data_IF_129267577677
#
_entry.id   IF_129267577677
#
_cell.length_a   1.000
_cell.length_b   1.000
_cell.length_c   1.000
_cell.angle_alpha   90.00
_cell.angle_beta   90.00
_cell.angle_gamma   90.00
#
_symmetry.space_group_name_H-M   'P 1'
#
loop_
_entity.id
_entity.type
_entity.pdbx_description
1 polymer ?
#
# COMPACT_ATOMS: atom_id res chain seq x y z
N UNK A 1 71.57 19.35 0.75
CA UNK A 1 70.22 18.92 1.24
C UNK A 1 70.18 18.45 2.34
N UNK A 2 69.64 19.13 3.44
CA UNK A 2 69.20 18.18 4.92
C UNK A 2 68.24 17.47 4.23
N UNK A 3 68.12 15.78 4.65
CA UNK A 3 67.33 15.36 5.43
C UNK A 3 66.54 15.41 5.56
N UNK A 4 65.75 16.65 6.47
CA UNK A 4 64.99 17.45 7.10
C UNK A 4 63.85 17.79 6.19
N UNK A 5 64.81 18.50 4.99
CA UNK A 5 63.92 19.06 3.89
C UNK A 5 62.90 17.83 3.16
N UNK A 6 63.89 16.88 2.59
CA UNK A 6 63.57 16.13 1.85
C UNK A 6 61.94 15.41 2.55
N UNK A 7 62.34 15.02 4.08
CA UNK A 7 61.26 14.42 4.76
C UNK A 7 60.30 15.33 5.23
N UNK A 8 60.25 16.57 5.28
CA UNK A 8 59.02 17.20 5.05
C UNK A 8 57.84 17.69 3.71
N UNK A 9 59.10 17.75 2.90
CA UNK A 9 58.15 17.49 1.36
C UNK A 9 57.94 15.98 1.14
N UNK A 10 58.63 15.09 1.55
CA UNK A 10 57.75 13.79 1.51
C UNK A 10 56.52 13.79 2.36
N UNK A 11 56.73 14.21 3.21
CA UNK A 11 55.09 14.63 4.28
C UNK A 11 54.29 14.83 3.78
N UNK A 12 54.55 16.49 3.17
CA UNK A 12 53.54 17.19 2.41
C UNK A 12 52.97 16.30 1.16
N UNK A 13 53.80 16.00 0.59
CA UNK A 13 53.15 15.16 -0.78
C UNK A 13 52.23 13.68 -0.09
N UNK A 14 52.34 13.18 0.84
CA UNK A 14 51.88 12.17 1.24
C UNK A 14 50.28 12.89 1.94
N UNK A 15 50.01 13.86 2.51
CA UNK A 15 49.37 14.55 2.70
C UNK A 15 48.40 15.18 1.57
N UNK A 16 49.26 15.56 1.07
CA UNK A 16 48.35 16.37 -0.65
C UNK A 16 47.67 14.62 -1.53
N UNK A 17 48.79 13.87 -1.37
CA UNK A 17 47.90 12.69 -2.47
C UNK A 17 46.78 12.32 -1.20
N UNK A 18 46.43 11.96 -0.03
CA UNK A 18 45.71 11.03 0.72
C UNK A 18 44.40 12.36 0.32
N UNK A 19 44.73 13.74 0.41
CA UNK A 19 43.07 14.98 0.27
C UNK A 19 42.84 14.91 -1.17
N UNK A 20 43.74 14.58 -2.15
CA UNK A 20 43.15 14.14 -3.28
C UNK A 20 42.50 12.61 -3.66
N UNK A 21 42.84 11.85 -3.24
CA UNK A 21 42.21 10.63 -2.99
C UNK A 21 40.89 11.11 -2.25
N UNK A 22 40.52 11.58 -1.26
CA UNK A 22 39.46 11.67 -0.34
C UNK A 22 38.33 12.69 -1.53
N UNK A 23 39.13 13.81 -2.01
CA UNK A 23 38.85 14.58 -2.75
C UNK A 23 37.48 13.83 -4.18
N UNK A 24 38.45 12.89 -4.75
CA UNK A 24 37.90 11.61 -5.69
C UNK A 24 36.92 10.89 -5.04
N UNK A 25 37.40 9.91 -3.79
CA UNK A 25 36.11 9.19 -3.51
C UNK A 25 35.06 10.05 -3.00
N UNK A 26 34.72 11.01 -3.12
CA UNK A 26 33.65 12.16 -2.20
C UNK A 26 33.22 12.60 -3.62
N UNK A 27 33.79 12.57 -4.80
CA UNK A 27 33.18 13.20 -6.22
C UNK A 27 32.79 12.10 -6.75
N UNK A 28 33.26 11.01 -6.63
CA UNK A 28 32.93 9.03 -7.20
C UNK A 28 31.42 9.33 -6.70
N UNK A 29 31.55 9.50 -5.30
CA UNK A 29 30.55 9.22 -4.27
C UNK A 29 28.94 10.31 -4.73
N UNK A 30 29.28 11.32 -4.76
CA UNK A 30 28.20 12.61 -5.25
C UNK A 30 27.76 12.38 -6.41
N UNK A 31 28.36 11.69 -7.06
CA UNK A 31 28.01 11.48 -8.33
C UNK A 31 27.14 9.90 -9.20
N UNK A 32 27.53 8.90 -7.98
CA UNK A 32 27.11 7.78 -7.72
C UNK A 32 25.41 7.82 -7.59
N UNK A 33 25.30 8.96 -6.10
CA UNK A 33 24.20 9.06 -5.27
C UNK A 33 23.52 9.96 -5.97
N UNK A 34 23.58 11.10 -6.93
CA UNK A 34 22.61 11.58 -7.70
C UNK A 34 22.51 11.17 -8.93
N UNK A 35 23.44 10.61 -9.69
CA UNK A 35 22.88 9.82 -11.43
C UNK A 35 22.82 8.14 -11.35
N UNK A 36 23.26 7.85 -10.59
CA UNK A 36 22.35 6.50 -10.42
C UNK A 36 21.69 6.29 -9.59
N UNK A 37 21.64 6.29 -7.68
CA UNK A 37 20.78 6.26 -6.62
C UNK A 37 19.35 7.02 -6.62
N UNK A 38 19.87 8.24 -7.20
CA UNK A 38 18.41 9.39 -7.17
C UNK A 38 17.91 9.05 -8.74
N UNK A 39 18.31 8.35 -9.58
CA UNK A 39 17.96 8.25 -10.82
C UNK A 39 16.02 8.05 -10.98
N UNK A 40 15.59 8.38 -11.90
CA UNK A 40 13.70 8.20 -11.83
C UNK A 40 13.77 6.77 -12.23
N UNK A 41 14.54 6.10 -13.30
CA UNK A 41 14.67 4.80 -13.42
C UNK A 41 14.66 3.90 -12.20
N UNK A 42 16.12 3.89 -11.12
CA UNK A 42 16.31 2.96 -10.57
C UNK A 42 15.25 3.26 -8.87
N UNK A 43 14.74 5.08 -8.94
CA UNK A 43 13.65 5.05 -7.58
C UNK A 43 12.21 4.18 -7.99
N UNK A 44 12.17 3.82 -9.30
CA UNK A 44 10.93 3.35 -9.60
C UNK A 44 10.89 1.78 -9.53
N UNK A 45 12.25 1.67 -10.09
CA UNK A 45 12.32 -0.01 -9.94
C UNK A 45 12.53 -1.21 -8.51
N UNK A 46 13.30 0.59 -7.51
CA UNK A 46 13.03 0.06 -6.44
C UNK A 46 12.10 -0.38 -5.17
N UNK A 47 10.40 0.73 -5.71
CA UNK A 47 9.43 0.68 -5.41
C UNK A 47 8.67 0.08 -5.76
N UNK A 48 8.60 -1.10 -6.78
CA UNK A 48 8.39 -2.07 -7.43
C UNK A 48 8.66 -3.02 -6.12
N UNK A 49 9.89 -3.21 -5.75
CA UNK A 49 11.12 -4.35 -5.37
C UNK A 49 10.30 -3.98 -3.69
N UNK A 50 10.61 -3.10 -3.88
CA UNK A 50 10.17 -2.57 -1.63
C UNK A 50 8.63 -2.79 -1.61
N UNK A 51 7.52 -2.74 -2.28
CA UNK A 51 6.21 -2.93 -2.84
C UNK A 51 5.91 -4.50 -2.44
N UNK A 52 6.63 -5.64 -3.07
CA UNK A 52 6.75 -6.89 -2.93
C UNK A 52 7.60 -7.35 -1.66
N UNK A 53 8.31 -6.51 -0.53
CA UNK A 53 9.20 -6.89 0.65
C UNK A 53 8.68 -6.61 1.89
N UNK A 54 7.75 -5.80 1.52
CA UNK A 54 6.76 -5.03 2.56
C UNK A 54 5.87 -6.10 3.32
N UNK A 55 6.10 -6.00 4.97
CA UNK A 55 5.52 -7.36 5.75
C UNK A 55 4.22 -5.99 6.17
N UNK A 56 3.85 -4.81 6.21
CA UNK A 56 2.72 -4.22 6.17
C UNK A 56 2.97 -2.72 5.79
N UNK A 57 1.91 -2.16 5.69
CA UNK A 57 1.31 -0.68 5.36
C UNK A 57 0.16 -0.28 5.29
N UNK A 58 -0.36 1.12 5.52
CA UNK A 58 -1.50 1.73 5.60
C UNK A 58 -1.85 2.23 4.67
N UNK A 59 -3.27 1.90 3.55
CA UNK A 59 -3.61 2.68 2.71
C UNK A 59 -4.74 3.50 3.23
N UNK A 60 -4.86 4.46 2.79
CA UNK A 60 -5.66 5.32 3.32
C UNK A 60 -6.64 5.59 1.64
N UNK A 61 -7.96 5.84 1.86
CA UNK A 61 -8.90 6.20 0.57
C UNK A 61 -9.64 7.11 0.99
N UNK A 62 -9.64 8.35 0.42
CA UNK A 62 -10.70 9.78 0.94
C UNK A 62 -11.62 9.84 -0.83
N UNK A 63 -12.46 9.41 -0.51
CA UNK A 63 -13.98 9.62 -1.69
C UNK A 63 -14.64 10.74 -1.25
N UNK A 64 -14.92 11.42 -1.92
CA UNK A 64 -16.36 12.15 -1.33
C UNK A 64 -17.14 12.52 -3.39
N UNK A 65 -18.45 12.75 -2.38
CA UNK A 65 -19.20 13.22 -3.94
C UNK A 65 -20.21 14.38 -3.44
N UNK A 66 -21.10 14.64 -3.87
CA UNK A 66 -22.07 15.90 -3.87
C UNK A 66 -23.39 15.01 -2.22
N UNK A 67 -23.45 14.01 -2.13
CA UNK A 67 -24.28 13.77 -1.17
C UNK A 67 -23.44 12.45 -0.04
N UNK A 68 -22.52 12.21 -0.88
CA UNK A 68 -21.66 10.90 1.09
C UNK A 68 -20.19 11.12 0.53
N UNK A 69 -19.89 11.34 1.77
CA UNK A 69 -18.16 11.11 1.96
C UNK A 69 -17.80 9.50 2.19
N UNK A 70 -17.20 9.21 2.01
CA UNK A 70 -15.88 7.69 2.36
C UNK A 70 -14.75 8.19 2.67
N UNK A 71 -14.32 7.87 3.91
CA UNK A 71 -12.96 7.56 4.32
C UNK A 71 -12.80 6.47 4.94
N UNK A 72 -11.65 5.68 4.23
CA UNK A 72 -11.36 4.52 4.48
C UNK A 72 -9.99 4.22 4.81
N UNK A 73 -9.67 3.64 5.79
CA UNK A 73 -8.00 3.17 5.91
C UNK A 73 -8.29 1.86 6.16
N UNK A 74 -6.97 1.08 5.42
CA UNK A 74 -6.62 -0.34 5.50
C UNK A 74 -5.91 -0.04 6.07
N UNK A 75 -5.31 -0.97 7.18
CA UNK A 75 -3.82 -1.85 7.26
C UNK A 75 -3.83 -3.23 7.53
N UNK A 76 -2.29 -3.46 6.32
CA UNK A 76 -2.30 -4.61 6.09
C UNK A 76 -1.08 -5.43 6.74
N UNK A 77 -1.32 -6.14 7.81
CA UNK A 77 0.06 -7.21 8.31
C UNK A 77 0.16 -8.28 7.38
N UNK A 78 1.43 -8.72 6.58
CA UNK A 78 1.86 -9.81 6.26
C UNK A 78 3.06 -10.12 6.68
N UNK A 79 2.86 -10.39 8.57
CA UNK A 79 4.04 -11.15 9.10
C UNK A 79 3.99 -12.49 9.64
N UNK A 80 3.78 -12.90 11.00
CA UNK A 80 3.87 -14.16 11.73
C UNK A 80 2.51 -14.29 12.16
N UNK A 81 1.47 -13.07 11.94
CA UNK A 81 -0.19 -13.39 11.81
C UNK A 81 -0.41 -12.41 10.77
N UNK A 82 -0.85 -13.05 9.35
CA UNK A 82 -1.72 -12.21 8.28
C UNK A 82 -2.28 -11.71 9.01
N UNK A 83 -2.80 -10.59 8.56
CA UNK A 83 -4.20 -9.76 9.21
C UNK A 83 -4.06 -8.53 8.45
N UNK A 84 -5.37 -7.83 7.79
CA UNK A 84 -6.07 -7.05 7.65
C UNK A 84 -7.10 -6.63 8.08
N UNK A 85 -6.89 -4.91 9.04
CA UNK A 85 -8.10 -3.81 9.48
C UNK A 85 -8.74 -3.12 8.56
N UNK A 86 -9.62 -2.88 8.48
CA UNK A 86 -10.56 -2.31 7.49
C UNK A 86 -11.33 -1.12 8.58
N UNK A 87 -11.31 0.00 8.92
CA UNK A 87 -11.34 0.94 9.23
C UNK A 87 -12.40 2.08 7.93
N UNK A 88 -14.01 1.74 8.13
CA UNK A 88 -14.66 2.79 7.23
C UNK A 88 -15.81 3.67 7.73
N UNK A 89 -15.72 4.86 7.36
CA UNK A 89 -16.29 6.15 8.03
C UNK A 89 -17.43 6.40 6.57
N UNK A 90 -18.23 6.19 6.65
CA UNK A 90 -19.66 6.43 5.67
C UNK A 90 -20.53 7.47 6.42
N UNK A 91 -19.87 8.70 5.56
CA UNK A 91 -21.43 10.04 6.38
C UNK A 91 -21.93 10.29 4.88
N UNK A 92 -23.24 10.43 5.04
CA UNK A 92 -24.61 10.62 4.22
C UNK A 92 -25.55 11.69 4.69
N UNK A 93 -25.54 12.56 3.96
CA UNK A 93 -26.44 13.73 5.23
C UNK A 93 -25.89 14.16 6.34
N UNK A 94 -27.07 13.56 6.93
CA UNK A 94 -27.06 13.73 8.34
C UNK A 94 -26.70 12.66 9.60
N UNK A 95 -26.45 11.14 8.66
CA UNK A 95 -25.89 9.92 9.04
C UNK A 95 -24.25 9.64 9.06
N UNK A 96 -23.74 8.83 10.20
CA UNK A 96 -22.12 8.92 9.67
C UNK A 96 -22.34 7.44 10.60
N UNK A 97 -21.67 6.36 10.34
CA UNK A 97 -21.48 5.48 10.40
C UNK A 97 -20.08 5.33 10.31
N UNK A 98 -19.26 4.41 11.81
CA UNK A 98 -18.08 4.03 11.55
C UNK A 98 -17.79 2.61 11.46
N UNK A 99 -17.47 1.61 11.01
CA UNK A 99 -17.19 -0.16 11.21
C UNK A 99 -16.01 -0.47 11.17
N UNK A 100 -15.52 -1.13 11.76
CA UNK A 100 -14.05 -1.78 11.98
C UNK A 100 -14.01 -3.04 11.95
N UNK A 101 -13.49 -3.41 10.68
CA UNK A 101 -13.06 -4.68 10.55
C UNK A 101 -12.14 -5.40 10.36
N UNK A 102 -11.51 -6.58 10.89
CA UNK A 102 -10.25 -7.55 11.02
C UNK A 102 -10.85 -8.86 10.30
N UNK A 103 -10.14 -9.04 8.94
CA UNK A 103 -10.00 -10.52 8.64
C UNK A 103 -8.99 -10.73 9.20
N UNK A 104 -8.33 -12.05 8.72
CA UNK A 104 -7.15 -12.77 8.93
C UNK A 104 -7.86 -13.94 8.38
N UNK A 105 -6.62 -14.55 7.52
CA UNK A 105 -7.02 -15.91 6.70
C UNK A 105 -8.13 -17.16 7.04
N UNK A 106 -8.62 -16.89 8.37
CA UNK A 106 -9.01 -18.06 8.68
C UNK A 106 -10.72 -17.45 9.30
N UNK A 107 -10.76 -16.20 9.66
CA UNK A 107 -11.55 -15.63 10.57
C UNK A 107 -11.80 -14.29 9.82
N UNK A 108 -12.90 -13.88 10.37
CA UNK A 108 -13.59 -12.28 10.35
C UNK A 108 -14.18 -11.61 11.12
N UNK A 109 -14.02 -10.46 11.78
CA UNK A 109 -14.50 -9.68 13.18
C UNK A 109 -15.11 -8.58 12.60
N UNK A 110 -15.95 -7.92 12.73
CA UNK A 110 -16.47 -6.26 12.86
C UNK A 110 -17.21 -5.90 13.98
N UNK A 111 -17.18 -4.55 13.70
CA UNK A 111 -18.09 -3.90 15.00
C UNK A 111 -17.65 -2.51 14.51
N UNK A 112 -19.26 -2.10 14.98
CA UNK A 112 -19.20 -0.46 14.79
C UNK A 112 -18.86 0.37 15.80
N UNK A 113 -18.06 1.43 15.82
CA UNK A 113 -17.45 2.57 16.65
C UNK A 113 -18.07 3.77 16.90
N UNK A 114 -18.62 3.89 15.40
CA UNK A 114 -19.85 4.85 15.89
C UNK A 114 -20.55 4.93 14.74
N UNK A 115 -22.08 5.17 15.48
CA UNK A 115 -23.35 5.20 15.00
C UNK A 115 -24.07 6.45 14.85
N UNK A 116 -23.92 7.76 14.20
CA UNK A 116 -24.70 8.47 14.08
C UNK A 116 -25.82 8.66 13.07
N UNK A 117 -27.03 8.30 13.42
CA UNK A 117 -28.27 8.47 12.74
C UNK A 117 -29.07 9.27 13.48
N UNK A 118 -29.80 9.92 12.52
CA UNK A 118 -31.28 10.72 13.20
C UNK A 118 -32.09 10.12 13.75
N UNK A 119 -31.78 9.83 14.89
CA UNK A 119 -32.80 9.03 15.71
C UNK A 119 -34.34 9.46 15.29
N UNK A 120 -35.16 8.80 14.91
CA UNK A 120 -36.95 8.75 14.82
C UNK A 120 -37.37 8.84 16.30
N UNK A 121 -36.62 8.27 17.42
CA UNK A 121 -36.78 8.07 18.66
C UNK A 121 -35.76 7.74 19.30
N UNK A 122 -35.91 8.13 20.61
CA UNK A 122 -34.70 8.74 22.15
C UNK A 122 -34.04 6.71 22.53
N UNK A 123 -35.51 6.11 22.28
CA UNK A 123 -35.06 4.55 23.03
C UNK A 123 -34.01 4.10 21.88
N UNK A 124 -34.37 4.03 20.34
CA UNK A 124 -33.41 3.45 19.73
C UNK A 124 -32.12 4.12 19.85
N UNK A 125 -31.63 5.41 20.08
CA UNK A 125 -30.66 5.96 20.07
C UNK A 125 -29.46 4.83 21.14
N UNK A 126 -30.37 4.96 22.37
CA UNK A 126 -29.95 3.76 23.64
C UNK A 126 -29.44 2.89 23.08
N UNK A 127 -30.56 1.95 22.92
CA UNK A 127 -30.04 0.66 22.52
C UNK A 127 -28.36 0.56 21.31
N UNK A 128 -28.80 1.49 19.81
CA UNK A 128 -27.85 1.41 19.31
C UNK A 128 -26.61 1.79 19.98
N UNK A 129 -26.25 2.57 21.22
CA UNK A 129 -25.38 2.69 21.94
C UNK A 129 -24.59 1.53 22.28
N UNK A 130 -25.46 0.95 22.89
CA UNK A 130 -25.54 -0.31 23.72
C UNK A 130 -24.67 -1.71 22.69
N UNK A 131 -24.64 -1.67 21.09
CA UNK A 131 -23.55 -2.27 20.38
C UNK A 131 -22.53 -1.56 19.77
N UNK A 132 -22.14 -0.31 19.93
CA UNK A 132 -21.31 0.57 19.50
C UNK A 132 -20.02 -0.58 20.66
N UNK A 133 -18.72 -0.95 19.92
CA UNK A 133 -17.59 -1.11 19.84
C UNK A 133 -17.85 -2.64 21.01
N UNK A 134 -19.10 -3.81 19.84
CA UNK A 134 -19.20 -4.89 20.42
C UNK A 134 -18.45 -5.66 19.21
N UNK A 135 -17.38 -6.42 19.47
CA UNK A 135 -17.18 -6.88 18.16
C UNK A 135 -18.11 -8.75 17.69
N UNK A 136 -18.49 -8.39 16.01
CA UNK A 136 -18.79 -9.74 15.98
C UNK A 136 -17.93 -10.26 15.48
N UNK A 137 -17.67 -11.83 15.73
CA UNK A 137 -17.08 -12.39 15.31
C UNK A 137 -17.47 -13.44 13.93
N UNK A 138 -17.23 -13.64 12.70
CA UNK A 138 -17.38 -14.71 11.34
C UNK A 138 -18.00 -15.79 12.59
N UNK A 139 -19.27 -16.48 12.40
CA UNK A 139 -20.11 -17.58 12.63
C UNK A 139 -19.62 -19.10 11.51
N UNK A 140 -19.64 -18.51 10.24
CA UNK A 140 -19.98 -19.27 8.77
C UNK A 140 -21.37 -19.47 8.27
N UNK A 141 -21.61 -18.69 9.14
CA UNK A 141 -23.53 -18.38 8.69
C UNK A 141 -24.15 -17.24 7.64
N UNK A 142 -23.27 -16.40 7.76
CA UNK A 142 -23.00 -15.01 6.32
C UNK A 142 -22.89 -15.09 5.55
N UNK A 143 -23.95 -15.12 4.52
CA UNK A 143 -23.12 -14.78 3.46
C UNK A 143 -21.80 -14.22 2.95
N UNK A 144 -22.02 -13.53 3.63
CA UNK A 144 -20.50 -12.77 3.65
C UNK A 144 -19.56 -13.29 4.67
N UNK A 145 -18.68 -14.42 3.52
CA UNK A 145 -17.82 -14.80 5.14
C UNK A 145 -17.05 -13.74 4.90
N UNK A 146 -16.64 -13.17 6.27
CA UNK A 146 -15.23 -12.40 6.70
C UNK A 146 -14.28 -12.80 6.93
N UNK A 147 -14.25 -14.64 6.82
CA UNK A 147 -12.74 -14.76 6.34
C UNK A 147 -12.04 -15.14 4.91
N UNK A 148 -12.71 -14.27 4.36
CA UNK A 148 -12.44 -14.09 3.00
C UNK A 148 -11.96 -12.81 3.37
N UNK A 149 -12.29 -11.87 4.19
CA UNK A 149 -11.75 -10.76 3.93
C UNK A 149 -10.28 -9.78 3.79
N UNK A 150 -9.76 -11.04 4.60
CA UNK A 150 -8.11 -10.78 4.59
C UNK A 150 -7.74 -10.78 3.32
N UNK A 151 -7.78 -11.87 2.30
CA UNK A 151 -8.07 -12.28 1.15
C UNK A 151 -8.90 -10.43 -0.29
N UNK A 152 -9.85 -10.71 0.20
CA UNK A 152 -10.37 -9.67 -0.33
C UNK A 152 -9.77 -8.13 -0.14
N UNK A 153 -9.61 -8.02 1.12
CA UNK A 153 -8.51 -6.53 1.28
C UNK A 153 -7.27 -6.84 0.49
N UNK A 154 -6.52 -7.34 0.80
CA UNK A 154 -5.39 -7.82 -0.25
C UNK A 154 -6.07 -7.86 -1.85
N UNK A 155 -6.76 -8.82 -2.34
CA UNK A 155 -7.58 -8.44 -3.90
C UNK A 155 -8.24 -6.71 -3.70
N UNK A 156 -8.52 -6.24 -3.15
CA UNK A 156 -8.94 -4.74 -3.12
C UNK A 156 -7.83 -4.21 -3.28
N UNK A 157 -6.84 -4.05 -2.20
CA UNK A 157 -5.64 -3.69 -2.79
C UNK A 157 -5.28 -3.78 -4.08
N UNK A 158 -5.20 -4.52 -4.64
CA UNK A 158 -4.86 -5.16 -5.99
C UNK A 158 -5.76 -4.59 -7.01
N UNK A 159 -7.11 -4.78 -6.91
CA UNK A 159 -7.84 -4.59 -7.98
C UNK A 159 -8.14 -3.01 -8.16
N UNK A 160 -7.53 -2.07 -7.68
CA UNK A 160 -6.99 -1.19 -8.29
C UNK A 160 -5.81 -1.55 -9.42
N UNK A 161 -5.28 -0.90 -10.49
CA UNK A 161 -3.86 -1.42 -11.48
C UNK A 161 -2.83 -0.66 -10.88
N UNK A 162 -2.44 -1.42 -9.41
CA UNK A 162 -1.18 -0.89 -8.59
C UNK A 162 0.13 -2.12 -8.88
N UNK A 163 1.32 -1.47 -8.45
CA UNK A 163 1.98 -2.29 -8.30
C UNK A 163 1.61 -3.32 -7.11
N UNK A 164 1.55 -4.66 -6.91
CA UNK A 164 1.62 -5.43 -5.94
C UNK A 164 2.24 -5.07 -4.87
N UNK A 165 1.26 -5.03 -3.14
CA UNK A 165 2.21 -4.74 -2.11
C UNK A 165 1.50 -6.23 -1.46
N UNK A 166 2.86 -6.87 -0.81
CA UNK A 166 2.95 -7.84 -0.11
C UNK A 166 4.73 -8.32 0.21
N UNK A 167 4.58 -9.75 1.72
CA UNK A 167 5.71 -9.89 1.69
C UNK A 167 6.11 -11.78 0.89
N UNK A 168 6.51 -11.21 0.06
CA UNK A 168 6.62 -12.92 -0.55
C UNK A 168 8.44 -12.58 -0.94
N UNK A 169 9.07 -14.33 -0.90
CA UNK A 169 10.14 -14.02 -1.09
C UNK A 169 11.04 -13.71 -2.17
N UNK A 170 12.12 -13.81 -2.01
CA UNK A 170 13.43 -13.05 -2.66
C UNK A 170 13.38 -13.34 -4.21
N UNK A 171 13.52 -14.97 -4.54
CA UNK A 171 13.12 -15.43 -5.60
C UNK A 171 11.79 -15.02 -6.59
N UNK A 172 10.71 -15.22 -6.03
CA UNK A 172 9.40 -14.85 -6.56
C UNK A 172 9.29 -13.11 -6.60
N UNK A 173 10.05 -12.21 -5.89
CA UNK A 173 9.96 -10.81 -5.65
C UNK A 173 10.64 -10.62 -7.34
N UNK A 174 11.82 -11.28 -7.33
CA UNK A 174 12.47 -11.41 -8.61
C UNK A 174 12.11 -11.84 -9.81
N UNK A 175 11.27 -12.87 -9.74
CA UNK A 175 10.82 -13.14 -10.90
C UNK A 175 9.46 -12.06 -11.38
N UNK A 176 8.88 -11.33 -10.18
CA UNK A 176 7.41 -10.75 -10.74
C UNK A 176 8.45 -9.55 -11.46
N UNK A 177 9.36 -8.60 -11.18
CA UNK A 177 10.28 -7.14 -11.31
C UNK A 177 10.67 -8.03 -12.55
N UNK A 178 11.20 -9.27 -12.80
CA UNK A 178 12.15 -9.32 -14.30
C UNK A 178 10.60 -9.43 -14.94
N UNK A 179 9.24 -10.36 -15.00
CA UNK A 179 8.16 -10.09 -15.62
C UNK A 179 7.68 -9.00 -16.21
N UNK A 180 7.75 -7.65 -15.20
CA UNK A 180 7.10 -6.52 -15.68
C UNK A 180 7.93 -5.85 -16.57
N UNK A 181 9.65 -6.60 -16.18
CA UNK A 181 9.98 -5.65 -17.40
C UNK A 181 10.04 -5.86 -18.68
N UNK A 182 10.36 -6.96 -18.51
CA UNK A 182 9.84 -8.19 -19.87
C UNK A 182 8.44 -8.28 -20.62
N UNK A 183 7.53 -7.94 -20.09
CA UNK A 183 5.64 -7.51 -20.60
C UNK A 183 5.40 -6.04 -20.82
N UNK A 184 6.20 -5.33 -20.11
CA UNK A 184 5.85 -4.18 -19.42
C UNK A 184 4.51 -4.07 -19.44
N UNK A 185 4.28 -4.48 -17.94
CA UNK A 185 2.97 -4.73 -16.93
C UNK A 185 2.91 -2.95 -16.83
N UNK A 186 3.83 -1.98 -16.39
CA UNK A 186 4.03 -1.30 -15.88
C UNK A 186 4.75 0.23 -16.89
N UNK A 187 4.21 0.79 -17.49
CA UNK A 187 5.13 1.40 -18.90
C UNK A 187 4.79 2.81 -18.13
N UNK A 188 6.40 3.53 -18.14
CA UNK A 188 6.92 4.52 -17.28
C UNK A 188 7.19 5.73 -18.43
N UNK A 189 6.48 6.96 -18.36
CA UNK A 189 7.00 8.03 -19.34
C UNK A 189 7.83 9.27 -18.56
N UNK A 190 9.09 8.17 -18.96
CA UNK A 190 10.57 9.24 -18.14
C UNK A 190 10.70 10.55 -18.28
N UNK A 191 9.94 11.07 -19.62
CA UNK A 191 10.58 12.19 -19.83
C UNK A 191 9.46 13.10 -19.07
N UNK A 192 8.63 12.86 -19.04
CA UNK A 192 7.10 13.37 -18.18
C UNK A 192 7.76 13.52 -16.57
N UNK A 193 9.10 12.75 -15.84
CA UNK A 193 8.50 12.13 -14.58
C UNK A 193 8.81 14.00 -13.80
N UNK A 194 8.05 14.18 -12.65
CA UNK A 194 8.08 15.61 -12.45
C UNK A 194 8.46 15.62 -10.67
N UNK A 195 9.14 16.21 -10.69
CA UNK A 195 9.71 16.51 -8.98
C UNK A 195 9.07 17.37 -8.47
N UNK A 196 8.33 16.97 -7.11
CA UNK A 196 7.26 17.60 -6.21
C UNK A 196 7.58 17.26 -4.82
N UNK A 197 6.96 18.14 -4.00
CA UNK A 197 6.65 18.51 -2.22
C UNK A 197 5.29 17.41 -1.91
N UNK A 198 5.36 16.33 -1.09
CA UNK A 198 4.16 16.23 -0.63
C UNK A 198 4.23 15.16 0.67
N UNK A 199 3.35 15.92 1.44
CA UNK A 199 3.36 16.35 3.39
C UNK A 199 4.65 16.80 3.33
N UNK A 200 5.37 17.59 3.32
CA UNK A 200 7.11 17.60 3.45
C UNK A 200 8.04 16.30 3.03
N UNK A 201 7.68 15.89 2.01
CA UNK A 201 8.54 14.76 1.38
C UNK A 201 8.92 14.96 0.18
N UNK A 202 10.21 14.42 0.12
CA UNK A 202 10.62 14.76 -1.78
C UNK A 202 10.29 13.91 -2.63
N UNK A 203 9.56 13.86 -3.62
CA UNK A 203 8.81 13.05 -4.78
C UNK A 203 9.25 12.85 -5.58
N UNK A 204 9.20 11.96 -6.25
CA UNK A 204 8.66 11.52 -7.85
C UNK A 204 7.05 11.32 -8.07
N UNK A 205 6.77 12.31 -9.29
CA UNK A 205 5.49 11.67 -9.87
C UNK A 205 5.82 11.35 -11.04
N UNK A 206 5.73 9.65 -11.21
CA UNK A 206 5.42 8.50 -12.35
C UNK A 206 3.99 9.05 -13.33
N UNK A 207 4.15 9.65 -14.64
CA UNK A 207 2.94 8.84 -15.16
C UNK A 207 3.65 7.36 -15.33
N UNK A 208 1.91 6.72 -15.31
CA UNK A 208 2.46 5.39 -16.04
C UNK A 208 1.16 4.67 -16.70
N UNK A 209 1.51 3.85 -17.45
CA UNK A 209 0.17 2.86 -18.32
C UNK A 209 0.36 1.80 -17.91
N UNK A 210 -0.71 0.97 -17.49
CA UNK A 210 -0.74 -0.18 -16.55
C UNK A 210 -1.90 -0.94 -17.89
N UNK A 211 -1.08 -2.12 -18.44
CA UNK A 211 -1.61 -3.16 -19.83
C UNK A 211 -1.82 -3.79 -18.98
N UNK A 212 -3.48 -4.18 -19.09
CA UNK A 212 -4.18 -4.90 -18.17
C UNK A 212 -3.98 -6.63 -18.49
N UNK A 213 -3.39 -6.84 -19.34
CA UNK A 213 -3.04 -8.51 -19.93
C UNK A 213 -2.12 -9.17 -19.09
N UNK A 214 -1.35 -8.37 -19.64
CA UNK A 214 -0.01 -8.72 -18.51
C UNK A 214 -0.21 -8.68 -16.74
N UNK A 215 -0.88 -7.65 -16.07
CA UNK A 215 -1.06 -7.20 -15.38
C UNK A 215 -1.86 -8.02 -14.08
N UNK A 216 -2.98 -8.55 -14.84
CA UNK A 216 -3.62 -9.72 -14.48
C UNK A 216 -2.80 -10.89 -14.21
N UNK A 217 -1.91 -11.35 -15.50
CA UNK A 217 -1.29 -12.68 -14.98
C UNK A 217 -0.04 -12.49 -13.81
N UNK A 218 0.81 -11.35 -13.40
CA UNK A 218 1.57 -10.52 -12.87
C UNK A 218 0.74 -11.17 -11.36
N UNK A 219 -0.48 -10.55 -11.35
CA UNK A 219 -1.46 -10.63 -10.71
C UNK A 219 -1.99 -11.91 -10.02
N UNK A 220 -2.24 -13.06 -10.72
CA UNK A 220 -1.99 -14.40 -10.39
C UNK A 220 -0.72 -15.11 -9.96
N UNK A 221 0.25 -14.42 -10.88
CA UNK A 221 1.56 -15.14 -10.13
C UNK A 221 1.59 -14.54 -8.27
N UNK A 222 1.33 -13.52 -8.19
CA UNK A 222 1.82 -12.79 -7.07
C UNK A 222 0.64 -13.38 -6.08
N UNK A 223 -0.37 -13.54 -6.30
CA UNK A 223 -1.91 -14.32 -5.35
C UNK A 223 -1.19 -15.78 -5.14
N UNK A 224 -0.82 -16.56 -6.01
CA UNK A 224 -0.99 -17.99 -6.56
C UNK A 224 0.95 -17.84 -4.46
N UNK A 225 2.06 -16.81 -4.76
CA UNK A 225 2.44 -17.03 -4.12
C UNK A 225 2.11 -16.68 -2.32
N UNK A 226 0.88 -16.19 -2.64
CA UNK A 226 0.75 -15.98 -1.12
C UNK A 226 -0.45 -16.81 -0.49
N UNK A 227 -0.67 -17.93 -1.32
CA UNK A 227 -1.80 -19.23 -1.46
C UNK A 227 -3.38 -18.63 -1.88
N UNK A 228 -3.24 -18.05 -2.76
CA UNK A 228 -4.23 -17.32 -2.75
C UNK A 228 -4.73 -17.61 -4.64
N UNK A 229 -6.06 -18.15 -4.58
CA UNK A 229 -6.36 -19.07 -5.55
C UNK A 229 -7.67 -18.08 -6.33
N UNK A 230 -8.00 -17.21 -5.95
CA UNK A 230 -9.67 -16.20 -6.27
C UNK A 230 -9.27 -15.46 -7.36
N UNK A 231 -8.26 -15.37 -8.35
CA UNK A 231 -7.46 -14.81 -9.84
C UNK A 231 -7.05 -15.72 -10.43
N UNK A 232 -7.31 -17.41 -10.23
CA UNK A 232 -6.98 -18.02 -11.15
C UNK A 232 -8.32 -18.57 -12.35
N UNK A 233 -9.47 -17.97 -11.79
CA UNK A 233 -10.47 -17.96 -12.45
C UNK A 233 -10.49 -16.99 -13.91
N UNK A 234 -9.97 -15.81 -13.82
CA UNK A 234 -9.74 -14.67 -14.24
C UNK A 234 -8.85 -15.56 -16.25
N UNK A 235 -8.98 -15.16 -16.96
CA UNK A 235 -8.73 -15.02 -18.15
C UNK A 235 -8.36 -13.34 -18.83
N UNK A 236 -6.59 -13.83 -18.19
CA UNK A 236 -5.76 -12.80 -18.85
C UNK A 236 -5.58 -11.95 -20.12
N UNK A 237 -6.09 -12.96 -21.18
CA UNK A 237 -5.79 -12.35 -22.69
C UNK A 237 -7.04 -12.06 -23.11
N UNK A 238 -8.35 -11.99 -22.44
CA UNK A 238 -9.35 -11.08 -22.38
C UNK A 238 -9.58 -9.71 -22.25
N UNK A 239 -7.83 -9.18 -20.93
CA UNK A 239 -8.02 -7.92 -20.92
C UNK A 239 -6.78 -7.38 -21.98
N UNK A 240 -6.09 -8.37 -22.94
CA UNK A 240 -4.92 -8.00 -23.56
C UNK A 240 -5.73 -6.95 -24.23
N UNK A 241 -6.49 -6.35 -24.55
CA UNK A 241 -7.37 -5.92 -25.99
C UNK A 241 -8.04 -4.33 -25.35
N UNK A 242 -7.95 -4.58 -23.97
CA UNK A 242 -8.54 -2.92 -23.61
C UNK A 242 -7.08 -2.26 -23.23
N UNK A 243 -8.08 -0.62 -23.79
CA UNK A 243 -7.15 0.32 -23.31
C UNK A 243 -6.09 0.29 -21.90
N UNK A 244 -4.88 0.73 -21.99
CA UNK A 244 -4.11 0.85 -20.41
C UNK A 244 -4.59 2.03 -19.55
N UNK A 245 -4.65 1.49 -18.44
CA UNK A 245 -4.83 2.33 -17.29
C UNK A 245 -4.03 3.40 -16.95
N UNK A 246 -4.23 4.23 -17.15
CA UNK A 246 -3.38 5.61 -17.05
C UNK A 246 -3.63 6.00 -15.92
N UNK A 247 -2.21 5.98 -14.56
CA UNK A 247 -2.64 6.71 -13.50
C UNK A 247 -0.98 7.22 -13.08
N UNK A 248 -1.15 8.30 -11.74
CA UNK A 248 0.20 8.70 -11.37
C UNK A 248 0.99 7.83 -10.04
N UNK A 249 1.46 7.95 -10.48
CA UNK A 249 2.27 7.14 -8.93
C UNK A 249 3.46 7.97 -8.69
N UNK A 250 3.30 8.50 -7.04
CA UNK A 250 4.29 9.25 -6.30
C UNK A 250 4.98 8.61 -5.72
N UNK A 251 6.66 8.60 -5.44
CA UNK A 251 7.21 7.68 -4.89
C UNK A 251 8.56 8.54 -4.17
N UNK A 252 8.85 8.28 -2.77
CA UNK A 252 9.51 9.16 -1.97
C UNK A 252 11.30 8.90 -2.78
N UNK A 253 11.54 9.82 -2.54
CA UNK A 253 13.01 10.05 -3.30
C UNK A 253 14.10 9.18 -2.37
N UNK A 254 14.12 9.33 -1.00
CA UNK A 254 14.82 8.91 -0.06
C UNK A 254 14.41 7.44 0.56
N UNK A 255 13.15 6.53 0.58
CA UNK A 255 12.90 5.71 0.82
C UNK A 255 12.64 4.92 -0.37
N UNK A 256 12.35 5.40 -1.60
CA UNK A 256 11.95 4.30 -2.73
C UNK A 256 10.49 4.05 -2.31
N UNK A 257 9.49 4.66 -1.72
CA UNK A 257 8.31 3.55 -0.96
C UNK A 257 7.47 4.83 -1.80
N UNK A 258 6.19 3.73 -2.49
CA UNK A 258 5.07 4.91 -3.10
C UNK A 258 4.47 5.64 -1.71
N UNK A 259 3.93 6.38 -1.74
CA UNK A 259 3.36 7.66 -0.64
C UNK A 259 1.95 7.90 -1.64
N UNK A 260 2.06 7.78 -3.19
CA UNK A 260 0.26 8.65 -3.31
C UNK A 260 0.01 8.03 -5.05
N UNK A 261 -1.19 7.37 -5.33
CA UNK A 261 -1.43 7.06 -6.67
C UNK A 261 -2.80 7.69 -6.93
N UNK A 262 -2.89 8.65 -7.78
CA UNK A 262 -4.09 9.35 -8.30
C UNK A 262 -4.68 8.40 -9.60
N UNK A 263 -5.35 8.69 -9.67
CA UNK A 263 -6.48 8.03 -11.10
C UNK A 263 -7.07 9.18 -11.96
N UNK A 264 -6.60 9.99 -13.05
CA UNK A 264 -6.30 11.14 -13.70
C UNK A 264 -8.12 10.96 -14.00
N UNK A 265 -8.62 9.50 -14.68
CA UNK A 265 -10.15 9.51 -15.51
C UNK A 265 -11.07 9.73 -14.42
N UNK A 266 -11.02 9.39 -13.13
CA UNK A 266 -12.09 9.54 -12.00
C UNK A 266 -11.45 10.39 -10.65
N UNK A 267 -10.44 10.73 -11.00
CA UNK A 267 -10.04 11.85 -9.66
C UNK A 267 -9.85 11.03 -8.15
N UNK A 268 -9.72 9.98 -8.18
CA UNK A 268 -9.28 8.84 -7.07
C UNK A 268 -8.33 8.67 -6.67
N UNK A 269 -8.02 9.48 -5.70
CA UNK A 269 -6.63 9.77 -4.69
C UNK A 269 -6.37 8.63 -3.69
N UNK A 270 -5.05 7.60 -3.37
CA UNK A 270 -4.77 6.40 -2.58
C UNK A 270 -3.64 7.22 -2.06
N UNK A 271 -3.46 7.57 -0.55
CA UNK A 271 -2.21 7.35 -0.26
C UNK A 271 -1.51 6.28 0.90
N UNK A 272 -0.42 6.15 0.61
CA UNK A 272 0.10 5.12 1.57
C UNK A 272 1.23 5.58 2.28
N UNK A 273 1.35 4.89 3.87
CA UNK A 273 2.34 5.06 4.69
C UNK A 273 2.49 4.09 5.67
N UNK A 274 3.38 4.08 6.59
CA UNK A 274 3.38 3.26 7.61
C UNK A 274 4.26 1.57 7.30
N UNK A 275 5.00 1.82 6.08
CA UNK A 275 5.66 0.88 5.31
C UNK A 275 6.60 -0.08 5.90
N UNK A 276 6.27 -1.31 6.87
CA UNK A 276 7.04 -2.21 7.03
C UNK A 276 6.78 -1.26 8.80
N UNK A 277 6.44 -0.40 9.03
CA UNK A 277 6.40 -0.22 10.69
C UNK A 277 5.03 -0.66 11.49
N UNK A 278 3.90 -1.30 10.90
CA UNK A 278 3.06 -1.44 11.89
C UNK A 278 3.32 -2.75 12.63
N UNK A 279 2.83 -2.23 13.67
CA UNK A 279 2.20 -3.35 14.73
C UNK A 279 1.19 -4.06 14.51
N UNK A 280 1.31 -5.10 15.18
CA UNK A 280 0.57 -6.57 14.70
C UNK A 280 -1.23 -6.09 14.89
N UNK A 281 -1.72 -5.87 14.20
CA UNK A 281 -3.35 -6.08 13.86
C UNK A 281 -3.81 -6.85 15.20
N UNK A 282 -4.71 -5.79 16.22
CA UNK A 282 -5.39 -6.40 17.39
C UNK A 282 -6.59 -7.37 16.96
N UNK A 283 -6.30 -8.78 17.44
CA UNK A 283 -7.57 -9.57 17.10
C UNK A 283 -8.09 -9.80 18.42
N UNK A 284 -9.36 -9.59 18.33
CA UNK A 284 -10.99 -9.17 19.43
C UNK A 284 -10.45 -10.43 20.36
N UNK A 285 -10.31 -10.14 21.47
CA UNK A 285 -11.03 -11.45 22.56
C UNK A 285 -11.99 -12.05 23.37
N UNK A 286 -13.09 -10.47 23.16
CA UNK A 286 -14.52 -10.91 23.14
C UNK A 286 -15.31 -10.72 22.06
N UNK A 287 -15.87 -11.56 21.99
CA UNK A 287 -17.17 -11.47 20.73
C UNK A 287 -18.39 -12.12 20.59
N UNK A 288 -19.04 -11.87 19.78
CA UNK A 288 -20.37 -12.36 20.00
C UNK A 288 -20.79 -12.79 18.38
N UNK A 289 -21.26 -13.97 18.06
CA UNK A 289 -21.53 -14.35 16.63
C UNK A 289 -21.93 -13.34 15.78
N UNK A 290 -21.32 -12.96 14.79
CA UNK A 290 -22.01 -11.88 13.54
C UNK A 290 -23.45 -11.71 13.50
N UNK A 291 -24.08 -12.86 13.76
CA UNK A 291 -24.98 -13.04 12.87
C UNK A 291 -26.24 -12.24 13.95
N UNK A 292 -25.71 -12.44 15.41
CA UNK A 292 -26.33 -11.81 16.83
C UNK A 292 -26.23 -10.07 16.42
N UNK A 293 -25.05 -10.13 15.90
CA UNK A 293 -24.71 -8.64 16.05
C UNK A 293 -25.35 -7.31 15.11
N UNK A 294 -25.46 -8.30 13.94
CA UNK A 294 -26.21 -7.95 12.61
C UNK A 294 -28.57 -7.74 12.86
N UNK A 295 -28.51 -9.37 13.47
CA UNK A 295 -30.22 -8.84 13.72
C UNK A 295 -30.53 -8.09 14.88
N UNK A 296 -29.49 -7.63 15.89
CA UNK A 296 -29.78 -6.36 16.90
C UNK A 296 -29.48 -5.23 16.15
N UNK A 297 -28.96 -5.11 15.26
CA UNK A 297 -28.65 -3.58 14.21
C UNK A 297 -29.74 -3.84 13.62
N UNK A 298 -30.52 -4.77 12.68
CA UNK A 298 -31.67 -4.87 12.18
C UNK A 298 -32.80 -4.11 13.05
N UNK A 299 -32.77 -5.08 13.96
CA UNK A 299 -34.30 -4.81 15.09
C UNK A 299 -34.50 -3.12 15.07
N UNK A 300 -32.98 -2.72 14.96
CA UNK A 300 -33.02 -1.14 15.13
C UNK A 300 -33.91 -0.07 14.26
N UNK A 301 -33.46 -0.75 13.31
CA UNK A 301 -33.71 0.49 11.79
C UNK A 301 -35.04 0.16 11.53
#
# INVERSE_FOLDING_TARGET
MSDEFVDYLLRHLRWSITIAVIIVVLIVGFVWWNFIWQSPQHIFSDMLTNSLDTNSVTKQLIASTNSQSINQIVRLEMGSTNAAEWLVTVSQSNTSVTSDSIGTPTTGYIRYTSIAIHPSTVSKAAEFKSLVNVWGKDDGKTDVSLGTLFNKTLLDILNAPLPPIGNITGSERQSLVSYDLNQNVFTVNYAQVKSANFEGQNVYIYPVAVHLGPYVRMMQSFAHSLGITDLESYNPDQFSTLAPVELNISVNKLSHEMVEVSYPANGFIQTYSDWGLLKSVPIPSKTIPTTILEARIQSLQ
#
